data_IF_372462579938
#
_entry.id   IF_372462579938
#
_cell.length_a   1.000
_cell.length_b   1.000
_cell.length_c   1.000
_cell.angle_alpha   90.00
_cell.angle_beta   90.00
_cell.angle_gamma   90.00
#
_symmetry.space_group_name_H-M   'P 1'
#
loop_
_entity.id
_entity.type
_entity.pdbx_description
1 polymer ?
#
# COMPACT_ATOMS: atom_id res chain seq x y z
N UNK A 1 41.65 -36.81 16.15
CA UNK A 1 41.59 -36.07 15.09
C UNK A 1 40.34 -36.15 14.58
N UNK A 2 39.31 -35.85 14.64
CA UNK A 2 37.90 -36.15 13.89
C UNK A 2 37.90 -34.74 13.14
N UNK A 3 38.32 -35.04 12.18
CA UNK A 3 37.96 -33.34 11.67
C UNK A 3 36.56 -32.86 11.33
N UNK A 4 36.15 -32.16 12.27
CA UNK A 4 35.00 -31.26 11.99
C UNK A 4 34.94 -30.47 10.68
N UNK A 5 34.09 -31.05 9.72
CA UNK A 5 33.76 -30.67 8.32
C UNK A 5 32.72 -29.45 9.00
N UNK A 6 33.43 -28.01 9.38
CA UNK A 6 32.06 -27.28 9.16
C UNK A 6 32.02 -26.82 8.10
N UNK A 7 31.22 -27.42 6.83
CA UNK A 7 30.43 -27.36 5.90
C UNK A 7 29.61 -25.67 6.47
N UNK A 8 30.78 -24.50 6.07
CA UNK A 8 30.28 -23.59 6.22
C UNK A 8 29.16 -22.79 5.45
N UNK A 9 28.23 -23.09 5.29
CA UNK A 9 27.12 -22.80 4.17
C UNK A 9 27.08 -21.29 3.93
N UNK A 10 28.25 -20.71 3.47
CA UNK A 10 28.79 -19.14 3.44
C UNK A 10 28.89 -19.00 1.89
N UNK A 11 27.86 -18.45 1.42
CA UNK A 11 27.81 -17.19 -0.10
C UNK A 11 27.32 -18.18 -1.26
N UNK A 12 26.29 -18.73 -1.41
CA UNK A 12 25.36 -18.90 -2.56
C UNK A 12 24.74 -17.15 -2.93
N UNK A 13 25.66 -16.19 -2.97
CA UNK A 13 24.11 -15.41 -3.13
C UNK A 13 24.57 -15.28 -4.63
N UNK A 14 23.43 -15.10 -5.25
CA UNK A 14 22.85 -15.25 -6.47
C UNK A 14 23.07 -14.19 -7.34
N UNK A 15 24.53 -13.70 -8.15
CA UNK A 15 24.74 -12.78 -8.72
C UNK A 15 23.68 -12.06 -9.44
N UNK A 16 22.89 -12.67 -10.47
CA UNK A 16 21.88 -11.99 -10.85
C UNK A 16 20.85 -11.18 -10.20
N UNK A 17 20.06 -11.78 -9.34
CA UNK A 17 19.35 -11.57 -8.67
C UNK A 17 19.30 -10.56 -7.81
N UNK A 18 21.01 -10.64 -7.13
CA UNK A 18 21.47 -9.32 -5.79
C UNK A 18 21.57 -8.09 -6.51
N UNK A 19 22.23 -8.25 -8.35
CA UNK A 19 22.73 -7.43 -9.37
C UNK A 19 21.16 -6.81 -9.34
N UNK A 20 20.32 -7.80 -9.79
CA UNK A 20 18.88 -7.12 -10.10
C UNK A 20 18.19 -6.15 -8.84
N UNK A 21 18.16 -6.51 -8.01
CA UNK A 21 17.31 -6.02 -7.09
C UNK A 21 18.22 -4.60 -5.97
N UNK A 22 19.86 -4.87 -6.47
CA UNK A 22 20.29 -3.23 -5.99
C UNK A 22 20.16 -2.94 -7.27
N UNK A 23 19.91 -2.90 -8.58
CA UNK A 23 20.31 -2.12 -9.64
C UNK A 23 18.98 -1.13 -9.52
N UNK A 24 19.36 0.12 -10.17
CA UNK A 24 18.62 1.31 -10.13
C UNK A 24 17.48 1.34 -10.24
N UNK A 25 16.37 1.40 -9.52
CA UNK A 25 14.54 1.23 -10.27
C UNK A 25 14.30 0.61 -9.31
N UNK A 26 14.67 -0.45 -8.81
CA UNK A 26 14.27 -1.70 -8.38
C UNK A 26 14.25 -2.17 -6.66
N UNK A 27 14.05 -0.48 -6.19
CA UNK A 27 14.25 -0.83 -4.83
C UNK A 27 12.87 -1.41 -3.95
N UNK A 28 12.03 -1.60 -5.15
CA UNK A 28 10.32 -2.04 -4.34
C UNK A 28 10.80 -3.66 -4.09
N UNK A 29 11.37 -4.54 -5.04
CA UNK A 29 11.54 -5.49 -5.18
C UNK A 29 11.90 -6.14 -3.76
N UNK A 30 11.54 -7.11 -3.29
CA UNK A 30 12.03 -8.32 -2.39
C UNK A 30 12.83 -9.40 -3.39
N UNK A 31 14.01 -10.09 -2.63
CA UNK A 31 14.35 -11.57 -2.79
C UNK A 31 13.92 -12.45 -3.02
N UNK A 32 13.61 -13.27 -4.16
CA UNK A 32 12.53 -14.18 -4.18
C UNK A 32 13.65 -15.72 -3.63
N UNK A 33 13.27 -16.41 -2.90
CA UNK A 33 13.80 -17.50 -2.20
C UNK A 33 14.51 -18.58 -3.49
N UNK A 34 15.50 -19.18 -3.95
CA UNK A 34 15.94 -19.84 -4.86
C UNK A 34 15.22 -21.51 -4.96
N UNK A 35 14.93 -21.72 -3.51
CA UNK A 35 13.54 -22.99 -3.60
C UNK A 35 12.08 -22.19 -4.36
N UNK A 36 11.77 -21.21 -3.96
CA UNK A 36 10.61 -20.79 -4.98
C UNK A 36 10.96 -20.49 -6.50
N UNK A 37 11.99 -20.31 -6.62
CA UNK A 37 12.10 -20.43 -7.89
C UNK A 37 12.53 -21.76 -8.91
N UNK A 38 12.97 -23.07 -7.83
CA UNK A 38 13.52 -23.90 -8.77
C UNK A 38 11.89 -25.02 -8.78
N UNK A 39 10.94 -24.67 -8.01
CA UNK A 39 9.69 -25.09 -8.25
C UNK A 39 8.70 -25.26 -8.97
N UNK A 40 9.00 -25.68 -9.80
CA UNK A 40 8.18 -25.53 -11.31
C UNK A 40 6.74 -25.49 -11.07
N UNK A 41 5.77 -25.88 -9.58
CA UNK A 41 4.58 -25.55 -9.49
C UNK A 41 4.37 -23.95 -9.65
N UNK A 42 5.21 -23.15 -8.78
CA UNK A 42 5.24 -22.49 -8.52
C UNK A 42 5.14 -21.15 -9.80
N UNK A 43 5.66 -21.83 -10.84
CA UNK A 43 5.86 -20.99 -12.16
C UNK A 43 5.22 -21.70 -12.99
N UNK A 44 3.95 -22.11 -13.15
CA UNK A 44 3.03 -22.73 -14.34
C UNK A 44 2.16 -21.52 -14.68
N UNK A 45 2.34 -21.83 -16.11
CA UNK A 45 1.88 -21.02 -17.02
C UNK A 45 2.55 -20.13 -17.50
N UNK A 46 3.99 -19.34 -16.33
CA UNK A 46 4.94 -18.11 -17.35
C UNK A 46 5.51 -18.70 -18.13
N UNK A 47 5.31 -20.01 -19.14
CA UNK A 47 6.31 -20.38 -20.35
C UNK A 47 5.27 -19.60 -21.21
N UNK A 48 4.07 -19.37 -21.34
CA UNK A 48 3.19 -19.13 -22.14
C UNK A 48 3.36 -17.27 -22.36
N UNK A 49 3.60 -16.96 -21.27
CA UNK A 49 3.97 -15.28 -21.33
C UNK A 49 5.05 -14.82 -21.53
N UNK A 50 6.03 -15.54 -20.80
CA UNK A 50 7.89 -15.37 -21.27
C UNK A 50 8.17 -15.63 -22.41
N UNK A 51 8.42 -14.72 -23.29
CA UNK A 51 9.47 -15.24 -24.52
C UNK A 51 11.02 -15.69 -24.23
N UNK A 52 11.75 -16.32 -24.98
CA UNK A 52 12.83 -16.77 -24.23
C UNK A 52 12.68 -18.13 -22.74
N UNK A 53 11.86 -18.56 -22.30
CA UNK A 53 11.55 -18.74 -20.80
C UNK A 53 12.47 -19.46 -20.23
N UNK A 54 12.87 -20.45 -21.37
CA UNK A 54 13.67 -21.54 -20.41
C UNK A 54 15.44 -20.49 -20.12
N UNK A 55 15.59 -19.96 -21.39
CA UNK A 55 17.22 -19.24 -21.26
C UNK A 55 17.02 -17.90 -20.24
N UNK A 56 15.80 -17.42 -19.98
CA UNK A 56 15.12 -16.31 -19.16
C UNK A 56 15.19 -17.38 -17.31
N UNK A 57 15.53 -18.05 -17.11
CA UNK A 57 15.17 -18.97 -16.14
C UNK A 57 16.59 -19.29 -15.76
N UNK A 58 17.08 -19.82 -16.46
CA UNK A 58 18.56 -20.40 -16.20
C UNK A 58 19.53 -19.12 -15.91
N UNK A 59 19.53 -17.85 -16.51
CA UNK A 59 20.18 -16.57 -16.14
C UNK A 59 19.58 -15.99 -15.20
N UNK A 60 18.25 -16.28 -14.34
CA UNK A 60 17.70 -15.83 -13.31
C UNK A 60 18.39 -16.68 -11.91
N UNK A 61 18.45 -18.19 -12.33
CA UNK A 61 19.23 -19.33 -11.53
C UNK A 61 20.32 -19.31 -11.67
N UNK A 62 21.28 -18.27 -12.17
CA UNK A 62 22.65 -18.22 -12.61
C UNK A 62 23.16 -19.60 -13.00
N UNK A 63 22.54 -20.28 -13.92
CA UNK A 63 23.05 -21.84 -14.76
C UNK A 63 22.88 -21.73 -16.44
N UNK A 64 23.12 -19.97 -16.68
CA UNK A 64 23.08 -19.86 -17.91
C UNK A 64 24.95 -19.63 -18.68
N UNK A 65 24.81 -20.91 -19.07
CA UNK A 65 26.38 -21.26 -20.22
C UNK A 65 25.77 -21.10 -21.34
N UNK A 66 25.39 -19.74 -22.09
CA UNK A 66 25.78 -19.56 -23.78
C UNK A 66 26.38 -18.27 -24.29
N UNK A 67 27.23 -18.84 -25.31
CA UNK A 67 28.11 -17.96 -25.59
C UNK A 67 26.83 -17.28 -26.48
N UNK A 68 25.78 -16.60 -26.44
CA UNK A 68 24.99 -15.86 -27.17
C UNK A 68 25.61 -14.48 -28.23
N UNK A 69 25.24 -13.97 -29.28
CA UNK A 69 25.32 -12.73 -29.50
C UNK A 69 24.93 -11.38 -28.87
N UNK A 70 25.55 -10.79 -29.18
CA UNK A 70 24.85 -9.11 -28.10
C UNK A 70 23.44 -8.95 -28.04
N UNK A 71 23.05 -8.91 -29.04
CA UNK A 71 21.97 -8.91 -29.47
C UNK A 71 20.59 -10.06 -28.85
N UNK A 72 20.96 -11.21 -28.73
CA UNK A 72 20.17 -12.03 -28.00
C UNK A 72 20.57 -12.13 -26.83
N UNK A 73 21.89 -11.98 -26.28
CA UNK A 73 21.85 -11.49 -24.56
C UNK A 73 21.12 -10.76 -24.16
N UNK A 74 21.13 -9.47 -24.75
CA UNK A 74 20.29 -8.71 -24.56
C UNK A 74 18.39 -8.55 -24.34
N UNK A 75 18.19 -9.57 -25.01
CA UNK A 75 16.71 -10.04 -25.46
C UNK A 75 16.25 -11.09 -24.04
N UNK A 76 17.42 -12.46 -24.24
CA UNK A 76 16.93 -13.03 -22.79
C UNK A 76 17.06 -12.30 -21.42
N UNK A 77 17.95 -11.11 -21.31
CA UNK A 77 17.90 -10.47 -20.46
C UNK A 77 16.63 -9.68 -20.10
N UNK A 78 15.93 -9.08 -21.15
CA UNK A 78 14.74 -8.58 -20.75
C UNK A 78 13.83 -9.16 -21.00
N UNK A 79 13.77 -10.72 -20.92
CA UNK A 79 13.04 -11.84 -20.97
C UNK A 79 13.06 -12.37 -19.44
N UNK A 80 14.16 -11.84 -19.02
CA UNK A 80 14.66 -12.36 -17.59
C UNK A 80 14.14 -11.83 -16.70
N UNK A 81 13.92 -10.41 -16.62
CA UNK A 81 13.75 -8.81 -15.67
C UNK A 81 11.97 -9.28 -15.73
N UNK A 82 11.31 -9.71 -16.74
CA UNK A 82 9.99 -9.87 -16.84
C UNK A 82 9.53 -10.83 -16.08
N UNK A 83 10.48 -12.02 -16.77
CA UNK A 83 10.24 -13.60 -15.87
C UNK A 83 9.89 -12.79 -14.11
N UNK A 84 11.54 -12.63 -13.81
CA UNK A 84 11.35 -12.09 -12.29
C UNK A 84 10.26 -11.54 -11.52
N UNK A 85 9.99 -10.34 -12.31
CA UNK A 85 8.97 -9.42 -12.00
C UNK A 85 7.22 -10.45 -12.07
N UNK A 86 7.55 -11.04 -13.23
CA UNK A 86 5.78 -12.40 -13.00
C UNK A 86 5.60 -13.22 -11.97
N UNK A 87 7.07 -13.77 -11.23
CA UNK A 87 6.71 -14.61 -10.05
C UNK A 87 7.32 -13.96 -8.79
N UNK A 88 7.63 -12.53 -9.00
CA UNK A 88 7.89 -11.92 -7.64
C UNK A 88 6.13 -11.46 -7.55
N UNK A 89 5.39 -11.45 -8.21
CA UNK A 89 4.21 -11.01 -7.74
C UNK A 89 3.74 -11.98 -6.96
N UNK A 90 3.42 -13.45 -7.61
CA UNK A 90 3.05 -14.72 -7.02
C UNK A 90 3.56 -14.84 -5.73
N UNK A 91 5.19 -14.23 -6.07
CA UNK A 91 5.86 -14.64 -4.47
C UNK A 91 5.52 -13.90 -3.24
N UNK A 92 5.28 -12.72 -3.48
CA UNK A 92 4.88 -11.64 -2.18
C UNK A 92 3.45 -11.80 -1.79
N UNK A 93 2.38 -12.65 -2.19
CA UNK A 93 1.55 -12.86 -1.57
C UNK A 93 1.02 -14.47 -0.76
N UNK A 94 2.62 -14.87 -0.48
CA UNK A 94 3.08 -16.37 -0.15
C UNK A 94 3.79 -15.73 1.42
N UNK A 95 3.53 -16.68 2.34
CA UNK A 95 4.10 -16.24 3.79
C UNK A 95 5.34 -15.58 3.63
N UNK A 96 6.18 -16.25 2.88
CA UNK A 96 7.56 -15.46 2.88
C UNK A 96 8.28 -14.42 2.33
N UNK A 97 7.63 -14.24 1.41
CA UNK A 97 7.23 -12.89 0.71
C UNK A 97 6.96 -11.85 1.20
N UNK A 98 5.71 -11.68 1.55
CA UNK A 98 4.83 -11.27 3.24
C UNK A 98 6.10 -10.98 3.99
N UNK A 99 6.32 -11.64 4.78
CA UNK A 99 7.38 -11.30 5.68
C UNK A 99 8.66 -10.42 5.25
N UNK A 100 9.13 -10.56 4.07
CA UNK A 100 10.21 -9.56 3.53
C UNK A 100 9.88 -8.34 3.26
N UNK A 101 8.87 -8.31 2.39
CA UNK A 101 8.18 -7.16 2.13
C UNK A 101 7.59 -6.40 3.41
N UNK A 102 7.08 -7.06 4.28
CA UNK A 102 6.57 -6.18 5.50
C UNK A 102 8.41 -5.41 6.51
N UNK A 103 9.36 -6.16 5.92
CA UNK A 103 10.54 -5.70 6.72
C UNK A 103 11.17 -4.48 5.98
N UNK A 104 10.77 -4.20 4.17
CA UNK A 104 11.08 -3.16 3.86
C UNK A 104 9.81 -2.16 3.82
N UNK A 105 8.69 -2.53 4.35
CA UNK A 105 7.41 -1.88 4.67
C UNK A 105 7.92 -0.80 5.56
N UNK A 106 7.85 -1.68 7.37
CA UNK A 106 8.28 -0.61 8.49
C UNK A 106 10.03 -0.20 8.02
N UNK A 107 10.86 -0.12 6.93
CA UNK A 107 11.89 0.81 6.51
C UNK A 107 11.44 1.68 5.76
N UNK A 108 10.61 1.74 5.69
CA UNK A 108 9.62 3.08 4.91
C UNK A 108 10.64 3.04 3.16
N UNK A 109 10.62 2.23 3.04
CA UNK A 109 11.53 1.79 1.92
C UNK A 109 10.85 1.81 -0.11
N UNK A 110 9.70 1.54 0.22
CA UNK A 110 8.55 1.91 -0.71
C UNK A 110 8.04 3.82 -0.71
N UNK A 111 8.75 4.34 -0.01
CA UNK A 111 8.60 5.80 0.21
C UNK A 111 7.16 6.24 1.03
N UNK A 112 6.61 7.34 1.14
CA UNK A 112 5.51 7.70 2.17
C UNK A 112 4.29 8.33 1.61
N UNK A 113 3.40 8.88 1.98
CA UNK A 113 2.45 8.76 1.30
C UNK A 113 2.14 10.49 1.55
N UNK A 114 2.44 11.20 0.09
CA UNK A 114 2.28 12.61 -0.70
C UNK A 114 1.05 13.53 0.32
N UNK A 115 -0.19 12.75 0.32
CA UNK A 115 -1.58 13.30 1.85
C UNK A 115 -0.74 14.03 2.90
N UNK A 116 -1.01 15.12 3.03
CA UNK A 116 -0.18 15.55 4.09
C UNK A 116 -1.03 15.69 5.43
N UNK A 117 -2.06 14.86 5.19
CA UNK A 117 -2.50 14.66 6.62
C UNK A 117 -2.64 13.21 7.06
N UNK A 118 -1.79 12.80 6.16
CA UNK A 118 -1.13 11.12 6.44
C UNK A 118 -0.19 11.39 7.01
N UNK A 119 0.71 12.34 7.63
CA UNK A 119 1.66 12.48 8.41
C UNK A 119 2.68 11.89 7.90
N UNK A 120 3.00 11.34 6.35
CA UNK A 120 4.54 10.84 5.51
C UNK A 120 4.20 9.49 6.05
N UNK A 121 2.89 8.66 6.54
CA UNK A 121 2.85 7.33 6.66
C UNK A 121 3.42 6.68 5.48
N UNK A 122 3.95 5.21 5.51
CA UNK A 122 4.45 4.34 4.86
C UNK A 122 3.97 3.77 4.02
N UNK A 123 4.15 3.78 2.49
CA UNK A 123 2.82 2.91 1.55
C UNK A 123 3.42 1.73 0.97
N UNK A 124 2.75 1.25 0.06
CA UNK A 124 3.00 -0.35 0.13
C UNK A 124 2.87 -0.11 -1.48
N UNK A 125 3.75 -0.76 -2.71
CA UNK A 125 3.79 -1.12 -3.80
C UNK A 125 2.57 -2.07 -4.52
N UNK A 126 2.27 -1.31 -5.44
CA UNK A 126 0.70 -2.24 -5.88
C UNK A 126 0.58 -2.33 -7.14
N UNK A 127 -0.05 -2.73 -8.12
CA UNK A 127 -0.61 -2.95 -9.61
C UNK A 127 -2.02 -2.36 -10.33
N UNK A 128 -2.43 -2.09 -10.88
CA UNK A 128 -3.78 -1.56 -11.08
C UNK A 128 -4.55 -2.68 -11.67
N UNK A 129 -3.75 -3.22 -12.70
CA UNK A 129 -4.25 -4.67 -13.38
C UNK A 129 -2.85 -5.60 -13.08
N UNK A 130 -3.02 -7.09 -12.96
CA UNK A 130 -2.20 -8.30 -12.74
C UNK A 130 -1.21 -8.34 -14.34
N UNK A 131 -2.15 -8.03 -15.31
CA UNK A 131 -1.27 -8.07 -16.74
C UNK A 131 -0.31 -7.33 -17.39
N UNK A 132 0.81 -7.95 -17.86
CA UNK A 132 1.59 -7.16 -17.80
C UNK A 132 1.38 -6.25 -19.08
N UNK A 133 2.62 -5.44 -18.98
CA UNK A 133 2.58 -3.68 -20.27
C UNK A 133 1.08 -2.89 -20.25
N UNK A 134 0.22 -3.03 -18.87
CA UNK A 134 -0.81 -1.93 -18.92
C UNK A 134 -1.11 -0.79 -18.39
N UNK A 135 0.19 -0.92 -16.99
CA UNK A 135 0.05 -0.07 -16.46
C UNK A 135 1.26 -0.09 -15.03
N UNK A 136 1.64 1.12 -14.73
CA UNK A 136 3.25 0.94 -14.23
C UNK A 136 2.58 1.41 -12.59
N UNK A 137 3.70 0.71 -11.84
CA UNK A 137 3.28 0.53 -10.37
C UNK A 137 2.81 1.61 -10.00
N UNK A 138 2.10 1.52 -8.84
CA UNK A 138 1.32 2.52 -7.91
C UNK A 138 1.87 2.24 -6.45
N UNK A 139 1.16 3.70 -5.67
CA UNK A 139 1.55 3.01 -4.22
C UNK A 139 0.28 3.21 -3.42
N UNK A 140 0.04 2.41 -2.90
CA UNK A 140 -1.51 2.12 -1.97
C UNK A 140 -1.06 2.64 -0.62
N UNK A 141 -1.80 3.74 -0.15
CA UNK A 141 -1.36 4.53 1.81
C UNK A 141 -2.61 3.35 2.10
N UNK A 142 -2.23 3.10 3.44
CA UNK A 142 -2.93 2.40 4.20
C UNK A 142 -4.16 3.19 4.99
N UNK A 143 -3.55 4.69 5.60
CA UNK A 143 -4.06 5.16 6.26
C UNK A 143 -5.34 6.10 5.61
N UNK A 144 -5.05 6.26 4.39
CA UNK A 144 -5.63 7.20 3.86
C UNK A 144 -6.72 6.05 2.97
N UNK A 145 -6.16 4.99 2.44
CA UNK A 145 -7.09 4.07 1.41
C UNK A 145 -6.93 4.71 -0.05
N UNK A 146 -6.16 5.66 -0.10
CA UNK A 146 -6.33 5.56 -1.53
C UNK A 146 -4.60 5.35 -2.27
N UNK A 147 -4.86 5.58 -3.45
CA UNK A 147 -3.52 4.94 -4.78
C UNK A 147 -2.91 6.35 -4.89
N UNK A 148 -0.86 5.96 -5.43
CA UNK A 148 -0.50 7.52 -5.46
C UNK A 148 0.71 6.94 -6.88
N UNK A 149 1.08 8.07 -7.64
CA UNK A 149 2.13 7.90 -8.37
C UNK A 149 3.58 7.73 -7.26
N UNK A 150 4.56 6.82 -8.27
CA UNK A 150 5.74 6.98 -7.15
C UNK A 150 6.47 8.59 -7.44
N UNK A 151 6.64 8.35 -6.48
CA UNK A 151 7.14 10.19 -6.77
C UNK A 151 8.57 10.32 -7.77
N UNK A 152 8.87 8.98 -7.44
CA UNK A 152 11.13 8.95 -8.72
C UNK A 152 10.25 8.65 -9.76
N UNK A 153 10.66 9.78 -11.18
CA UNK A 153 10.47 8.85 -12.23
C UNK A 153 11.65 7.58 -12.39
N UNK A 154 12.49 7.32 -11.57
CA UNK A 154 13.09 5.97 -11.86
C UNK A 154 12.40 4.83 -11.96
N UNK A 155 11.15 5.24 -10.78
CA UNK A 155 9.92 3.76 -10.64
C UNK A 155 8.98 3.87 -10.92
N UNK A 156 8.61 5.08 -12.33
CA UNK A 156 8.05 5.02 -12.93
C UNK A 156 7.71 4.08 -14.81
N UNK A 157 9.07 3.26 -14.47
CA UNK A 157 8.57 2.36 -15.49
C UNK A 157 8.78 0.80 -15.16
N UNK A 158 8.57 0.93 -13.63
CA UNK A 158 7.79 -0.54 -13.38
C UNK A 158 7.08 -1.03 -13.54
N UNK A 159 7.00 -2.00 -14.31
CA UNK A 159 5.62 -2.80 -14.35
C UNK A 159 4.67 -2.76 -12.61
N UNK A 160 3.03 -1.94 -13.24
CA UNK A 160 2.20 -2.75 -12.08
C UNK A 160 2.12 -4.25 -11.38
N UNK A 161 1.88 -4.97 -12.84
CA UNK A 161 1.44 -6.97 -12.78
C UNK A 161 2.76 -7.33 -11.51
N UNK A 162 4.34 -6.74 -11.27
CA UNK A 162 5.06 -7.34 -11.19
C UNK A 162 4.84 -7.10 -9.35
N UNK A 163 3.45 -6.09 -9.08
CA UNK A 163 3.23 -6.62 -7.30
C UNK A 163 1.86 -6.94 -7.26
N UNK A 164 1.21 -7.07 -8.52
CA UNK A 164 -0.05 -7.51 -8.70
C UNK A 164 -1.33 -6.79 -7.76
N UNK A 165 -2.37 -6.73 -8.36
CA UNK A 165 -3.70 -6.01 -7.40
C UNK A 165 -3.53 -6.33 -5.83
N UNK A 166 -3.90 -7.64 -5.20
CA UNK A 166 -3.56 -8.38 -4.32
C UNK A 166 -3.15 -8.40 -2.95
N UNK A 167 -1.41 -7.70 -3.32
CA UNK A 167 -0.58 -7.90 -2.32
C UNK A 167 -0.61 -7.27 -1.23
N UNK A 168 -1.31 -5.93 -1.45
CA UNK A 168 -1.60 -4.66 -0.18
C UNK A 168 -2.52 -5.31 0.98
N UNK A 169 -3.99 -5.98 0.04
CA UNK A 169 -4.50 -6.46 0.37
C UNK A 169 -4.60 -7.82 1.76
N UNK A 170 -3.39 -8.38 1.13
CA UNK A 170 -3.22 -9.86 1.84
C UNK A 170 -2.22 -9.51 2.84
N UNK A 171 -1.61 -8.66 2.56
CA UNK A 171 -0.61 -8.05 3.54
C UNK A 171 -1.17 -7.68 5.02
N UNK A 172 -2.60 -7.27 5.33
CA UNK A 172 -2.85 -6.75 6.17
C UNK A 172 -4.16 -7.42 6.99
N UNK A 173 -4.27 -8.35 5.97
CA UNK A 173 -5.27 -9.60 6.35
C UNK A 173 -4.13 -10.58 7.35
N UNK A 174 -3.23 -10.94 6.64
CA UNK A 174 -2.08 -11.42 7.31
C UNK A 174 -1.67 -10.74 8.88
N UNK A 175 -1.21 -9.46 8.35
CA UNK A 175 -0.64 -8.67 9.72
C UNK A 175 -1.75 -7.67 10.38
N UNK A 176 -2.66 -7.92 10.64
CA UNK A 176 -3.79 -6.54 11.11
C UNK A 176 -3.26 -6.02 11.69
N UNK A 177 -2.14 -6.01 12.70
CA UNK A 177 -1.32 -5.45 13.76
C UNK A 177 -0.88 -4.08 12.57
N UNK A 178 -0.55 -4.11 11.67
CA UNK A 178 0.32 -3.35 10.95
C UNK A 178 -0.94 -2.08 10.31
N UNK A 179 -1.81 -2.29 10.13
CA UNK A 179 -3.14 -1.33 10.18
C UNK A 179 -2.98 -0.34 10.89
N UNK A 180 -2.99 0.81 10.29
CA UNK A 180 -3.08 2.08 10.77
C UNK A 180 -4.81 2.28 10.86
N UNK A 181 -4.74 2.71 11.99
CA UNK A 181 -6.02 4.02 13.01
C UNK A 181 -6.27 5.10 11.33
N UNK A 182 -7.60 4.95 11.72
CA UNK A 182 -8.26 5.58 10.05
C UNK A 182 -8.36 6.98 10.93
N UNK A 183 -7.64 7.98 10.15
CA UNK A 183 -8.09 9.94 10.44
C UNK A 183 -9.20 10.13 9.78
N UNK A 184 -10.14 11.00 10.45
CA UNK A 184 -11.38 11.68 9.76
C UNK A 184 -11.17 12.98 8.91
N UNK A 185 -9.72 13.37 9.58
CA UNK A 185 -9.09 14.90 9.10
C UNK A 185 -8.76 15.33 7.68
N UNK A 186 -9.54 16.02 7.24
CA UNK A 186 -9.80 16.44 6.10
C UNK A 186 -8.93 18.33 6.47
N UNK A 187 -8.76 18.83 5.16
CA UNK A 187 -8.11 19.94 5.18
C UNK A 187 -9.08 20.99 4.79
N UNK A 188 -9.02 22.00 5.62
CA UNK A 188 -10.45 22.57 6.06
C UNK A 188 -9.94 24.40 5.03
N UNK A 189 -10.00 24.52 4.04
CA UNK A 189 -9.80 26.09 3.53
C UNK A 189 -10.43 27.32 4.54
N UNK A 190 -9.32 28.59 4.79
CA UNK A 190 -9.85 29.24 6.01
C UNK A 190 -9.29 30.48 5.30
N UNK A 191 -9.88 31.78 5.15
CA UNK A 191 -9.04 32.56 4.95
C UNK A 191 -9.63 34.07 5.95
N UNK A 192 -8.74 34.38 6.62
CA UNK A 192 -8.38 35.11 7.44
C UNK A 192 -9.48 34.75 8.80
N UNK A 193 -9.56 33.48 9.40
CA UNK A 193 -9.65 32.75 10.31
C UNK A 193 -11.26 32.31 9.96
N UNK A 194 -12.00 32.88 8.53
CA UNK A 194 -13.02 32.13 8.65
C UNK A 194 -12.95 31.13 7.37
N UNK A 195 -13.92 30.12 7.51
CA UNK A 195 -14.01 28.57 6.62
C UNK A 195 -14.93 29.41 5.56
N UNK A 196 -14.45 28.93 4.27
CA UNK A 196 -14.73 29.56 2.81
C UNK A 196 -15.17 28.48 1.86
N UNK A 197 -16.22 29.01 0.87
CA UNK A 197 -16.78 28.43 -0.40
C UNK A 197 -17.88 27.21 0.42
N UNK A 198 -18.50 26.85 -0.97
CA UNK A 198 -19.91 26.01 -0.96
C UNK A 198 -18.92 24.39 -1.05
N UNK A 199 -17.83 24.68 -0.75
CA UNK A 199 -16.83 23.26 -0.88
C UNK A 199 -16.98 23.06 1.10
N UNK A 200 -16.43 23.77 1.63
CA UNK A 200 -17.01 24.02 2.96
C UNK A 200 -18.12 23.47 3.56
N UNK A 201 -19.14 23.66 3.27
CA UNK A 201 -20.58 23.38 2.97
C UNK A 201 -20.83 22.26 2.85
N UNK A 202 -20.25 22.13 1.75
CA UNK A 202 -20.68 20.28 1.36
C UNK A 202 -19.85 19.35 2.14
N UNK A 203 -18.76 19.61 2.59
CA UNK A 203 -17.85 19.00 3.43
C UNK A 203 -18.53 19.06 5.03
N UNK A 204 -19.73 19.77 5.32
CA UNK A 204 -20.24 20.08 6.39
C UNK A 204 -21.24 19.10 6.50
N UNK A 205 -21.90 18.99 5.25
CA UNK A 205 -23.01 17.68 4.84
C UNK A 205 -22.59 16.69 4.97
N UNK A 206 -21.77 16.35 4.68
CA UNK A 206 -20.82 15.03 4.54
C UNK A 206 -20.49 14.33 5.70
N UNK A 207 -19.94 15.53 6.63
CA UNK A 207 -19.41 15.08 8.12
C UNK A 207 -20.70 14.94 9.11
N UNK A 208 -21.67 15.55 8.60
CA UNK A 208 -22.99 15.07 9.65
C UNK A 208 -23.75 13.73 8.70
N UNK A 209 -23.83 13.90 7.76
CA UNK A 209 -24.11 12.56 6.64
C UNK A 209 -23.40 10.82 7.61
N UNK A 210 -22.27 11.40 7.80
CA UNK A 210 -20.92 10.39 8.11
C UNK A 210 -21.69 10.37 9.81
N UNK A 211 -21.80 10.99 10.37
CA UNK A 211 -22.53 10.90 12.19
C UNK A 211 -23.38 10.10 11.93
N UNK A 212 -24.44 10.23 11.37
CA UNK A 212 -25.82 9.60 10.60
C UNK A 212 -25.70 8.48 10.95
N UNK A 213 -24.84 7.99 9.72
CA UNK A 213 -24.29 6.31 9.15
C UNK A 213 -23.69 6.02 10.03
N UNK A 214 -22.51 6.57 10.84
CA UNK A 214 -21.60 5.71 12.18
C UNK A 214 -22.71 5.55 13.02
N UNK A 215 -23.63 6.23 13.38
CA UNK A 215 -24.93 6.10 14.40
C UNK A 215 -25.56 4.57 14.28
N UNK A 216 -26.30 4.97 12.98
CA UNK A 216 -26.66 4.13 12.48
C UNK A 216 -26.02 2.52 12.99
N UNK A 217 -24.77 2.27 11.91
CA UNK A 217 -23.91 1.50 11.91
C UNK A 217 -23.42 0.91 13.34
N UNK A 218 -23.03 1.84 14.55
CA UNK A 218 -23.00 1.18 15.78
C UNK A 218 -24.24 0.56 16.50
N UNK A 219 -25.64 1.25 16.33
CA UNK A 219 -27.18 0.59 16.26
C UNK A 219 -26.79 -1.10 15.77
N UNK A 220 -25.95 -1.06 14.44
CA UNK A 220 -26.07 -2.49 13.30
C UNK A 220 -24.84 -3.57 14.05
N UNK A 221 -24.25 -2.86 15.54
CA UNK A 221 -23.48 -3.67 16.51
C UNK A 221 -22.00 -3.90 14.91
N UNK A 222 -21.60 -2.59 14.07
CA UNK A 222 -20.34 -2.49 13.59
C UNK A 222 -19.80 -1.85 13.74
N UNK A 223 -18.62 -1.30 14.60
CA UNK A 223 -17.89 -0.50 15.36
C UNK A 223 -16.71 0.35 14.74
N UNK A 224 -16.59 1.01 13.88
CA UNK A 224 -15.47 1.43 13.29
C UNK A 224 -14.48 3.18 14.06
N UNK A 225 -13.46 2.66 14.85
CA UNK A 225 -12.73 3.21 15.56
C UNK A 225 -11.52 4.39 14.61
N UNK A 226 -11.69 5.61 14.89
CA UNK A 226 -10.78 6.67 14.37
C UNK A 226 -10.13 7.17 15.38
N UNK A 227 -8.85 7.96 14.98
CA UNK A 227 -8.03 8.22 15.87
C UNK A 227 -8.72 9.20 16.73
N UNK A 228 -9.62 10.55 16.17
CA UNK A 228 -9.97 11.88 16.71
C UNK A 228 -11.46 10.85 17.42
N UNK A 229 -11.86 9.75 17.70
CA UNK A 229 -12.91 9.41 18.40
C UNK A 229 -12.53 8.82 19.60
N UNK A 230 -10.54 8.71 20.39
CA UNK A 230 -10.29 8.53 21.14
C UNK A 230 -10.29 10.16 21.97
N UNK A 231 -9.59 10.93 21.17
CA UNK A 231 -9.50 12.43 21.52
C UNK A 231 -10.98 13.19 22.25
N UNK A 232 -11.92 12.80 22.14
CA UNK A 232 -13.21 13.24 22.37
C UNK A 232 -13.26 12.34 23.69
N UNK A 233 -12.94 11.17 23.98
CA UNK A 233 -13.12 10.48 24.82
C UNK A 233 -12.41 10.76 26.17
N UNK A 234 -11.32 11.35 25.87
CA UNK A 234 -10.43 12.01 26.70
C UNK A 234 -10.35 13.58 27.35
N UNK A 235 -11.51 14.26 26.33
CA UNK A 235 -11.99 15.47 27.08
C UNK A 235 -13.34 15.40 27.79
N UNK A 236 -13.84 14.30 27.66
CA UNK A 236 -15.36 14.35 28.76
C UNK A 236 -14.53 13.64 30.15
N UNK A 237 -13.74 13.48 30.26
CA UNK A 237 -13.21 12.86 31.92
C UNK A 237 -12.74 14.52 32.48
N UNK A 238 -12.76 15.44 32.18
CA UNK A 238 -11.76 16.63 32.85
C UNK A 238 -13.12 17.67 33.34
N UNK A 239 -14.75 17.75 32.47
CA UNK A 239 -15.47 18.58 32.91
C UNK A 239 -16.52 18.20 33.68
N UNK A 240 -16.56 16.76 34.48
CA UNK A 240 -17.40 16.65 35.33
C UNK A 240 -17.46 17.07 36.80
N UNK A 241 -17.42 18.42 37.07
CA UNK A 241 -17.80 19.04 38.64
C UNK A 241 -19.71 19.40 37.87
N UNK A 242 -20.44 19.22 38.94
CA UNK A 242 -21.74 19.20 38.51
C UNK A 242 -22.04 20.75 38.92
N UNK A 243 -22.43 21.72 37.80
CA UNK A 243 -23.11 23.11 38.10
C UNK A 243 -24.68 22.85 37.98
N UNK A 244 -25.04 23.49 39.35
CA UNK A 244 -26.45 23.35 39.84
C UNK A 244 -27.32 23.70 39.26
N UNK A 245 -28.94 23.48 39.01
CA UNK A 245 -29.83 23.90 38.09
C UNK A 245 -30.40 25.28 38.49
N UNK A 246 -29.93 26.64 37.70
CA UNK A 246 -30.85 27.54 37.53
C UNK A 246 -31.91 28.01 36.45
N UNK A 247 -33.10 27.86 36.61
CA UNK A 247 -34.27 28.06 35.53
C UNK A 247 -34.07 29.42 35.24
N UNK A 248 -33.90 29.82 33.95
CA UNK A 248 -34.54 31.39 33.37
C UNK A 248 -34.87 31.31 32.13
N UNK A 249 -35.79 32.09 31.62
CA UNK A 249 -36.77 31.92 30.58
C UNK A 249 -36.80 32.10 29.21
N UNK A 250 -37.27 31.20 28.52
CA UNK A 250 -37.10 31.47 26.77
C UNK A 250 -37.69 32.47 26.80
N UNK A 251 -36.84 33.07 25.28
CA UNK A 251 -37.34 34.69 24.92
C UNK A 251 -37.36 34.04 23.15
N UNK A 252 -37.91 34.08 22.56
CA UNK A 252 -38.52 34.26 21.25
C UNK A 252 -37.90 35.12 19.86
N UNK A 253 -37.09 34.55 18.99
CA UNK A 253 -36.73 35.50 18.31
C UNK A 253 -35.07 34.45 17.45
N UNK A 254 -35.53 34.70 16.08
CA UNK A 254 -35.86 35.24 15.14
C UNK A 254 -36.33 34.03 14.27
N UNK A 255 -37.34 33.68 12.91
CA UNK A 255 -37.42 32.75 11.94
C UNK A 255 -36.65 33.65 10.54
N UNK A 256 -35.80 33.11 10.50
CA UNK A 256 -35.55 33.78 8.84
C UNK A 256 -35.31 32.00 7.88
N UNK A 257 -36.32 31.99 7.27
CA UNK A 257 -36.84 30.54 6.37
C UNK A 257 -36.00 31.15 4.82
N UNK A 258 -35.01 29.73 4.67
CA UNK A 258 -34.34 29.86 3.70
C UNK A 258 -34.77 28.08 2.96
N UNK A 259 -35.73 27.87 2.54
CA UNK A 259 -36.82 26.75 2.19
C UNK A 259 -35.85 27.24 0.36
N UNK A 260 -35.27 25.91 -0.06
CA UNK A 260 -34.52 25.73 -1.20
C UNK A 260 -35.52 24.79 -1.69
N UNK A 261 -36.57 24.67 -2.46
CA UNK A 261 -37.22 23.85 -3.19
C UNK A 261 -36.64 22.70 -3.85
N UNK A 262 -36.50 21.62 -4.03
CA UNK A 262 -36.04 20.71 -5.18
C UNK A 262 -36.83 20.60 -6.12
N UNK A 263 -36.42 21.14 -7.50
CA UNK A 263 -37.29 21.04 -8.58
C UNK A 263 -36.55 20.71 -9.34
N UNK A 264 -37.08 19.20 -10.25
CA UNK A 264 -36.30 19.26 -11.62
C UNK A 264 -35.04 18.39 -11.85
#
# INVERSE_FOLDING_TARGET
>A
MEDFNSETDSDYTSYWRDWFISSRGNEYFCEIDEDYLTDRFNLTGLNTEVAYYQYALDLVTDVFDLDADDDLREQIEKSARHLYGLVHARYIVTTRGLAKMVEKYKRCDFGKCPRVMCDGHPLLPMGQHDVANQSTVRLYCPKCEDIYNPKSSRHASIDGAYFGTSFHSMLFQVYPALLPEKSIRRYEPRVFGFKVHAMAALARWQDIFREETKASLREAGVEAKYIEDDSEEEELDDDDEPISETKEERVAGDAASGRMDLCN
#
